data_IF_779329504810
#
_entry.id   IF_779329504810
#
_cell.length_a   1.000
_cell.length_b   1.000
_cell.length_c   1.000
_cell.angle_alpha   90.00
_cell.angle_beta   90.00
_cell.angle_gamma   90.00
#
_symmetry.space_group_name_H-M   'P 1'
#
loop_
_entity.id
_entity.type
_entity.pdbx_description
1 polymer ?
#
# COMPACT_ATOMS: atom_id res chain seq x y z
N UNK A 1 14.50 -5.94 6.29
CA UNK A 1 14.34 -4.57 7.69
C UNK A 1 15.52 -3.35 7.55
N UNK A 2 16.76 -4.36 7.51
CA UNK A 2 17.89 -3.55 7.57
C UNK A 2 17.91 -2.56 6.07
N UNK A 3 17.70 -2.96 4.92
CA UNK A 3 18.41 -2.07 3.88
C UNK A 3 17.05 -0.70 3.87
N UNK A 4 15.83 -1.12 4.29
CA UNK A 4 15.01 0.10 4.81
C UNK A 4 15.92 1.36 5.66
N UNK A 5 16.06 0.29 6.53
CA UNK A 5 16.47 1.62 7.91
C UNK A 5 18.16 1.99 7.35
N UNK A 6 18.41 1.60 6.08
CA UNK A 6 20.09 2.16 5.78
C UNK A 6 19.62 3.21 4.50
N UNK A 7 18.24 3.24 3.59
CA UNK A 7 18.20 3.75 2.70
C UNK A 7 17.54 5.25 3.23
N UNK A 8 16.42 4.88 4.87
CA UNK A 8 15.82 6.03 5.21
C UNK A 8 16.96 7.13 5.64
N UNK A 9 18.30 6.71 6.40
CA UNK A 9 19.11 7.15 6.35
C UNK A 9 20.09 7.67 5.72
N UNK A 10 20.14 7.44 4.46
CA UNK A 10 20.77 7.89 3.49
C UNK A 10 19.96 8.91 2.76
N UNK A 11 18.67 8.71 2.70
CA UNK A 11 17.72 10.36 2.40
C UNK A 11 17.49 11.23 3.47
N UNK A 12 18.07 11.08 4.47
CA UNK A 12 18.50 11.83 5.94
C UNK A 12 19.68 12.79 5.19
N UNK A 13 20.10 12.33 4.96
CA UNK A 13 21.44 12.69 4.74
C UNK A 13 21.50 13.63 3.26
N UNK A 14 21.06 13.03 2.71
CA UNK A 14 20.75 13.98 1.02
C UNK A 14 19.59 15.18 1.32
N UNK A 15 18.72 14.85 2.04
CA UNK A 15 18.05 16.28 2.87
C UNK A 15 18.50 16.93 3.49
N UNK A 16 19.56 16.50 4.38
CA UNK A 16 20.56 17.63 4.95
C UNK A 16 21.71 18.36 4.11
N UNK A 17 21.96 17.55 2.89
CA UNK A 17 23.05 18.35 2.12
C UNK A 17 22.31 19.20 1.29
N UNK A 18 20.75 18.87 0.81
CA UNK A 18 19.94 19.73 -0.49
C UNK A 18 19.55 20.99 0.93
N UNK A 19 19.45 20.94 1.79
CA UNK A 19 18.91 22.17 2.94
C UNK A 19 20.36 22.70 3.05
N UNK A 20 21.42 22.33 3.54
CA UNK A 20 22.36 23.32 3.37
C UNK A 20 23.20 23.88 2.26
N UNK A 21 22.78 23.24 1.01
CA UNK A 21 23.18 24.09 -0.57
C UNK A 21 22.22 25.19 -0.47
N UNK A 22 20.54 24.97 -0.11
CA UNK A 22 19.50 26.35 -0.11
C UNK A 22 20.14 27.40 0.74
N UNK A 23 20.92 26.95 2.29
CA UNK A 23 21.49 27.91 3.07
C UNK A 23 22.38 28.93 2.00
N UNK A 24 23.36 27.82 1.86
CA UNK A 24 24.69 28.84 0.33
C UNK A 24 23.94 29.63 -0.06
N UNK A 25 23.40 29.23 -1.23
CA UNK A 25 22.66 30.00 -1.60
C UNK A 25 21.96 31.14 -1.42
N UNK A 26 20.89 31.02 -0.24
CA UNK A 26 20.54 32.25 0.32
C UNK A 26 21.62 33.10 0.76
N UNK A 27 22.51 32.98 1.59
CA UNK A 27 23.84 33.43 1.94
C UNK A 27 24.27 34.05 1.04
N UNK A 28 24.67 33.74 -0.06
CA UNK A 28 25.38 34.52 -1.30
C UNK A 28 24.46 35.34 -1.88
N UNK A 29 23.22 35.16 -1.95
CA UNK A 29 22.61 36.40 -2.12
C UNK A 29 22.44 37.55 -1.92
N UNK A 30 22.57 36.98 -0.32
CA UNK A 30 22.60 38.19 0.70
C UNK A 30 23.80 39.19 0.72
N UNK A 31 24.92 38.33 0.24
CA UNK A 31 26.42 38.94 0.13
C UNK A 31 26.09 40.17 -1.06
N UNK A 32 25.50 39.43 -2.62
CA UNK A 32 25.39 40.08 -3.60
C UNK A 32 24.57 41.24 -3.16
N UNK A 33 23.58 40.98 -2.72
CA UNK A 33 22.71 42.28 -2.19
C UNK A 33 23.36 43.65 -1.12
N UNK A 34 23.91 42.82 -0.29
CA UNK A 34 24.80 43.83 0.63
C UNK A 34 25.98 44.38 -0.12
N UNK A 35 26.56 43.67 -1.05
CA UNK A 35 27.78 44.61 -2.01
C UNK A 35 27.01 45.50 -2.94
N UNK A 36 26.25 45.76 -3.21
CA UNK A 36 25.54 46.48 -3.87
C UNK A 36 24.78 47.53 -2.99
N UNK A 37 24.64 47.10 -2.26
CA UNK A 37 24.26 48.21 -1.08
C UNK A 37 25.86 49.29 -0.59
N UNK A 38 26.72 48.38 -0.37
CA UNK A 38 28.12 49.46 -0.03
C UNK A 38 28.41 50.24 -1.52
N UNK A 39 28.23 49.49 -2.70
CA UNK A 39 28.96 50.33 -3.60
C UNK A 39 28.05 51.58 -3.76
N UNK A 40 27.08 51.19 -4.04
CA UNK A 40 25.90 52.32 -3.85
C UNK A 40 25.89 53.66 -2.90
N UNK A 41 26.38 53.03 -2.04
CA UNK A 41 26.82 54.13 -0.96
C UNK A 41 28.22 55.32 -1.22
N UNK A 42 28.74 54.33 -1.39
CA UNK A 42 30.73 54.42 -1.94
C UNK A 42 30.42 55.61 -3.24
N UNK A 43 29.88 55.28 -4.12
CA UNK A 43 29.21 56.01 -5.21
C UNK A 43 28.87 57.76 -5.38
N UNK A 44 27.69 57.37 -3.94
CA UNK A 44 27.20 58.24 -3.79
C UNK A 44 28.00 59.39 -2.74
N UNK A 45 28.77 58.94 -1.99
CA UNK A 45 30.14 59.62 -1.14
C UNK A 45 30.46 60.64 -2.38
N UNK A 46 31.19 59.45 -3.25
CA UNK A 46 32.47 60.04 -4.31
C UNK A 46 31.67 60.91 -4.83
N UNK A 47 30.49 61.10 -5.89
CA UNK A 47 29.87 61.51 -6.49
C UNK A 47 29.43 63.54 -5.49
N UNK A 48 29.02 63.03 -4.30
CA UNK A 48 29.21 64.54 -3.51
C UNK A 48 30.42 64.87 -2.73
N UNK A 49 31.38 63.86 -2.75
CA UNK A 49 32.52 64.58 -2.14
C UNK A 49 33.40 64.08 -2.56
N UNK A 50 33.98 63.36 -3.85
CA UNK A 50 35.39 62.87 -4.45
C UNK A 50 36.17 63.86 -5.04
N UNK A 51 35.79 64.97 -5.06
CA UNK A 51 36.34 66.30 -5.92
C UNK A 51 37.09 66.82 -5.27
N UNK A 52 38.46 67.34 -6.09
CA UNK A 52 39.72 68.13 -5.18
C UNK A 52 39.26 69.38 -4.32
N UNK A 53 38.06 69.95 -4.42
CA UNK A 53 37.54 71.12 -3.44
C UNK A 53 36.69 70.52 -1.72
N UNK A 54 36.82 69.23 -1.59
CA UNK A 54 35.92 68.36 -0.89
C UNK A 54 36.40 68.35 0.26
N UNK A 55 37.86 68.98 0.34
CA UNK A 55 38.41 68.84 1.89
C UNK A 55 37.90 70.25 2.79
N UNK A 56 37.32 71.06 2.60
CA UNK A 56 36.70 72.02 2.82
C UNK A 56 35.14 71.46 3.30
N UNK A 57 34.36 70.39 2.69
CA UNK A 57 33.06 70.46 3.03
C UNK A 57 33.45 69.02 4.05
N UNK A 58 33.56 69.73 5.47
CA UNK A 58 32.74 69.33 6.55
C UNK A 58 31.96 69.47 6.94
N UNK A 59 30.45 68.62 6.40
CA UNK A 59 29.41 69.04 6.69
C UNK A 59 28.81 67.47 7.85
N UNK A 60 27.62 67.70 9.10
CA UNK A 60 27.28 66.91 9.11
C UNK A 60 26.53 65.87 8.44
N UNK A 61 26.37 66.09 7.08
CA UNK A 61 25.45 65.35 6.24
C UNK A 61 26.53 64.29 5.79
N UNK A 62 27.75 64.62 5.84
CA UNK A 62 29.03 63.65 4.77
C UNK A 62 29.16 62.68 6.53
N UNK A 63 29.28 63.34 7.56
CA UNK A 63 29.64 62.00 8.75
C UNK A 63 28.87 61.40 8.40
N UNK A 64 26.90 61.40 8.46
CA UNK A 64 26.25 60.35 8.28
C UNK A 64 26.28 59.65 6.89
N UNK A 65 26.91 59.79 5.87
CA UNK A 65 27.11 59.33 4.84
C UNK A 65 28.08 57.96 5.24
N UNK A 66 28.95 58.46 5.72
CA UNK A 66 30.30 57.67 6.10
C UNK A 66 30.01 56.87 7.12
N UNK A 67 29.47 57.29 8.16
CA UNK A 67 28.85 56.09 9.24
C UNK A 67 27.99 55.25 8.74
N UNK A 68 26.98 55.50 7.73
CA UNK A 68 26.17 54.58 7.29
C UNK A 68 26.87 53.66 6.04
N UNK A 69 27.76 54.39 5.64
CA UNK A 69 28.67 53.49 4.47
C UNK A 69 29.47 52.09 5.55
N UNK A 70 30.07 52.99 6.80
CA UNK A 70 30.69 51.56 7.60
C UNK A 70 30.01 50.65 7.94
N UNK A 71 28.84 50.91 8.20
CA UNK A 71 27.42 50.21 8.81
C UNK A 71 27.27 49.24 7.86
N UNK A 72 27.45 49.50 6.28
CA UNK A 72 27.08 48.67 5.66
C UNK A 72 28.33 47.44 4.88
N UNK A 73 29.81 48.18 5.26
CA UNK A 73 30.52 47.54 5.23
C UNK A 73 30.68 46.03 6.44
N UNK A 74 30.46 46.71 7.42
CA UNK A 74 30.64 45.92 8.86
C UNK A 74 29.23 44.77 8.51
N UNK A 75 28.12 45.16 8.03
CA UNK A 75 27.02 44.19 7.79
C UNK A 75 27.22 42.99 6.63
N UNK A 76 28.08 44.03 5.70
CA UNK A 76 28.94 43.00 3.98
C UNK A 76 30.02 41.61 4.82
N UNK A 77 30.55 42.19 5.80
CA UNK A 77 31.46 41.52 6.60
C UNK A 77 31.13 40.52 7.45
N UNK A 78 29.96 40.61 8.01
CA UNK A 78 29.31 39.83 8.60
C UNK A 78 28.22 38.83 7.36
N UNK A 79 27.65 39.43 6.87
CA UNK A 79 26.92 38.14 5.92
C UNK A 79 28.03 37.44 5.09
N UNK A 80 29.11 38.12 4.59
CA UNK A 80 30.44 37.14 4.31
C UNK A 80 30.80 36.18 5.04
N UNK A 81 30.76 36.14 6.31
CA UNK A 81 31.50 35.13 7.56
C UNK A 81 30.34 34.29 7.41
N UNK A 82 28.74 34.49 7.80
CA UNK A 82 27.82 33.37 7.62
C UNK A 82 27.91 32.46 6.30
N UNK A 83 28.31 33.21 5.04
CA UNK A 83 27.83 32.43 3.68
C UNK A 83 29.18 31.27 3.77
N UNK A 84 30.51 31.70 4.72
CA UNK A 84 31.56 30.97 4.66
C UNK A 84 31.41 30.16 5.54
N UNK A 85 30.58 29.96 6.83
CA UNK A 85 30.05 29.22 7.31
C UNK A 85 28.90 28.29 7.04
N UNK A 86 28.36 29.09 6.40
CA UNK A 86 27.34 28.00 5.34
C UNK A 86 27.31 27.25 4.23
N UNK A 87 29.12 27.52 3.36
CA UNK A 87 29.82 26.68 2.56
C UNK A 87 30.34 25.38 3.47
N UNK A 88 31.19 25.68 4.51
CA UNK A 88 31.59 24.83 5.81
C UNK A 88 30.33 23.76 5.94
N UNK A 89 29.71 24.45 6.67
CA UNK A 89 28.27 23.11 6.54
C UNK A 89 27.70 22.23 5.66
N UNK A 90 27.79 23.47 4.73
CA UNK A 90 27.29 22.28 3.11
C UNK A 90 28.51 21.30 2.48
N UNK A 91 30.00 21.82 2.89
CA UNK A 91 30.90 20.21 2.46
C UNK A 91 30.95 19.70 3.52
N UNK A 92 30.76 19.81 4.76
CA UNK A 92 30.64 19.07 5.97
C UNK A 92 29.46 17.70 5.70
N UNK A 93 28.38 17.91 4.83
CA UNK A 93 26.93 17.35 4.78
C UNK A 93 27.15 16.55 3.58
N UNK A 94 28.14 16.88 2.70
CA UNK A 94 28.32 16.43 1.60
C UNK A 94 29.62 15.11 1.52
N UNK A 95 30.42 15.54 2.88
CA UNK A 95 31.41 14.23 2.90
C UNK A 95 30.47 13.19 3.64
N UNK A 96 29.16 13.40 4.08
CA UNK A 96 28.72 12.21 5.08
C UNK A 96 27.35 11.62 4.19
N UNK A 97 26.74 12.43 2.81
CA UNK A 97 26.41 11.73 1.81
C UNK A 97 27.02 10.59 0.70
N UNK A 98 25.70 10.35 0.46
CA UNK A 98 26.25 9.82 -0.85
C UNK A 98 26.22 10.41 -2.15
N UNK A 99 27.10 10.11 -2.96
CA UNK A 99 27.33 10.81 -4.21
C UNK A 99 26.25 11.28 -5.02
N UNK A 100 26.52 12.68 -5.18
CA UNK A 100 25.02 12.84 -5.81
C UNK A 100 24.08 12.38 -6.89
N UNK A 101 25.38 11.74 -8.21
CA UNK A 101 25.08 11.00 -9.08
C UNK A 101 23.74 9.59 -8.92
N UNK A 102 24.09 9.38 -7.55
CA UNK A 102 23.28 7.92 -6.92
C UNK A 102 21.80 8.46 -6.33
N UNK A 103 21.92 9.75 -5.85
CA UNK A 103 21.05 10.45 -5.41
C UNK A 103 19.49 10.21 -6.05
N UNK A 104 19.20 10.18 -7.39
CA UNK A 104 18.22 10.13 -8.17
C UNK A 104 17.71 8.45 -7.73
N UNK A 105 18.73 7.69 -8.11
CA UNK A 105 18.51 5.89 -7.74
C UNK A 105 18.19 5.49 -6.12
N UNK A 106 18.94 6.39 -5.12
CA UNK A 106 18.68 5.70 -3.78
C UNK A 106 16.71 6.53 -3.92
N UNK A 107 16.28 7.81 -4.52
CA UNK A 107 14.82 7.92 -3.71
C UNK A 107 13.91 7.20 -4.72
N UNK A 108 14.50 6.76 -5.91
CA UNK A 108 13.76 5.80 -6.41
C UNK A 108 13.69 4.52 -5.83
N UNK A 109 14.07 3.91 -5.67
CA UNK A 109 14.73 2.79 -4.58
C UNK A 109 13.59 2.74 -3.39
N UNK A 110 13.97 3.84 -2.65
CA UNK A 110 13.11 4.06 -1.70
C UNK A 110 11.49 3.81 -1.54
N UNK A 111 11.13 5.23 -2.54
CA UNK A 111 9.67 4.87 -3.68
C UNK A 111 9.34 3.57 -3.62
N UNK A 112 9.81 2.73 -4.10
CA UNK A 112 9.78 1.30 -5.01
C UNK A 112 9.20 0.85 -4.02
N UNK A 113 10.42 0.24 -2.87
CA UNK A 113 10.31 0.09 -1.47
C UNK A 113 8.96 0.15 -0.56
N UNK A 114 8.49 1.61 -0.77
CA UNK A 114 7.37 2.01 -0.21
C UNK A 114 6.02 1.33 -0.96
N UNK A 115 6.51 1.76 -2.45
CA UNK A 115 5.46 0.92 -3.64
C UNK A 115 4.77 -0.51 -3.06
N UNK A 116 5.74 -1.28 -3.10
CA UNK A 116 5.86 -2.74 -3.13
C UNK A 116 5.16 -3.10 -1.57
N UNK A 117 5.22 -2.33 -0.04
CA UNK A 117 4.77 -2.34 0.39
C UNK A 117 2.76 -2.51 0.77
N UNK A 118 2.54 -1.10 -0.03
CA UNK A 118 1.07 -0.52 -0.23
C UNK A 118 0.57 -1.50 -1.04
N UNK A 119 1.03 -1.95 -2.11
CA UNK A 119 0.36 -3.03 -2.56
C UNK A 119 0.58 -4.65 -2.08
N UNK A 120 1.32 -4.90 -1.81
CA UNK A 120 1.33 -6.48 -1.16
C UNK A 120 0.18 -6.05 0.73
N UNK A 121 0.07 -5.10 1.27
CA UNK A 121 -0.70 -4.81 2.28
C UNK A 121 -2.42 -4.72 1.52
N UNK A 122 -2.52 -3.89 0.34
CA UNK A 122 -3.60 -4.25 -0.19
C UNK A 122 -4.16 -5.38 -1.14
N UNK A 123 -3.03 -6.29 -1.22
CA UNK A 123 -2.72 -7.42 -1.77
C UNK A 123 -3.42 -8.42 -0.43
N UNK A 124 -3.03 -8.35 0.32
CA UNK A 124 -3.54 -8.48 1.56
C UNK A 124 -4.72 -8.57 2.57
N UNK A 125 -4.96 -7.38 1.74
CA UNK A 125 -6.27 -6.65 2.51
C UNK A 125 -7.69 -6.91 1.48
N UNK A 126 -7.64 -7.32 0.18
CA UNK A 126 -8.24 -7.60 -1.12
C UNK A 126 -8.33 -9.21 -0.17
N UNK A 127 -7.05 -10.03 -0.29
CA UNK A 127 -7.52 -11.16 -0.37
C UNK A 127 -8.70 -11.87 1.45
N UNK A 128 -8.57 -10.83 2.62
CA UNK A 128 -8.99 -10.95 3.53
C UNK A 128 -10.75 -10.90 3.26
N UNK A 129 -10.56 -9.54 2.59
CA UNK A 129 -11.82 -9.42 2.10
C UNK A 129 -12.67 -10.49 0.99
N UNK A 130 -12.09 -10.79 0.15
CA UNK A 130 -12.65 -12.00 -0.51
C UNK A 130 -12.87 -13.49 0.43
N UNK A 131 -11.86 -13.76 1.00
CA UNK A 131 -12.84 -14.44 1.72
C UNK A 131 -13.65 -14.45 3.37
N UNK A 132 -13.62 -13.28 3.54
CA UNK A 132 -14.99 -12.91 4.10
C UNK A 132 -16.14 -12.74 3.52
N UNK A 133 -16.12 -12.08 1.71
CA UNK A 133 -17.36 -12.30 1.09
C UNK A 133 -17.59 -14.07 0.91
N UNK A 134 -16.82 -15.01 0.35
CA UNK A 134 -16.73 -16.83 0.11
C UNK A 134 -17.51 -17.19 1.51
N UNK A 135 -16.62 -16.87 2.94
CA UNK A 135 -16.67 -17.63 3.56
C UNK A 135 -17.86 -17.44 4.94
N UNK A 136 -18.04 -15.68 4.33
CA UNK A 136 -19.01 -15.02 5.97
C UNK A 136 -18.51 -14.76 6.70
N UNK A 137 -18.51 -13.65 7.29
CA UNK A 137 -18.38 -13.53 8.73
C UNK A 137 -18.59 -14.37 9.80
N UNK A 138 -18.29 -15.18 11.09
CA UNK A 138 -18.54 -15.78 11.68
C UNK A 138 -19.22 -14.68 12.98
N UNK A 139 -20.13 -15.36 13.42
CA UNK A 139 -20.82 -14.74 13.79
C UNK A 139 -19.99 -14.28 15.86
N UNK A 140 -19.88 -13.30 15.86
CA UNK A 140 -19.21 -12.83 17.20
C UNK A 140 -19.44 -13.80 17.92
N UNK A 141 -20.01 -14.19 18.58
CA UNK A 141 -20.49 -15.08 19.37
C UNK A 141 -20.58 -16.53 19.38
N UNK A 142 -20.36 -16.99 17.88
CA UNK A 142 -19.68 -18.24 17.28
C UNK A 142 -18.11 -18.96 17.91
N UNK A 143 -18.94 -20.26 18.13
CA UNK A 143 -17.41 -21.40 18.67
C UNK A 143 -16.05 -20.66 17.58
N UNK A 144 -16.24 -20.56 16.30
CA UNK A 144 -15.49 -20.43 14.90
C UNK A 144 -15.12 -19.24 14.83
N UNK A 145 -15.79 -18.12 16.06
CA UNK A 145 -15.26 -17.05 15.76
C UNK A 145 -14.33 -16.44 17.04
N UNK A 146 -14.38 -17.58 18.27
CA UNK A 146 -13.85 -17.80 19.75
C UNK A 146 -12.28 -18.76 19.29
N UNK A 147 -12.32 -19.50 18.23
CA UNK A 147 -11.00 -20.33 17.73
C UNK A 147 -10.44 -19.30 17.01
N UNK A 148 -11.12 -18.45 15.65
CA UNK A 148 -10.18 -17.43 15.23
C UNK A 148 -9.98 -16.52 16.28
N UNK A 149 -10.42 -15.81 17.02
CA UNK A 149 -9.68 -14.76 18.24
C UNK A 149 -8.63 -15.00 18.59
N UNK A 150 -8.94 -16.55 19.36
CA UNK A 150 -7.98 -17.34 19.95
C UNK A 150 -6.59 -17.20 19.53
N UNK A 151 -6.66 -17.64 17.94
CA UNK A 151 -5.34 -17.87 17.12
C UNK A 151 -4.61 -16.42 17.23
N UNK A 152 -5.16 -16.05 16.86
CA UNK A 152 -4.96 -14.01 17.05
C UNK A 152 -4.40 -13.78 17.98
N UNK A 153 -4.09 -14.57 18.83
CA UNK A 153 -3.47 -14.07 20.45
C UNK A 153 -2.36 -14.14 20.08
N UNK A 154 -1.51 -14.02 20.90
CA UNK A 154 0.23 -14.26 21.28
C UNK A 154 0.50 -15.61 22.21
N UNK A 155 1.25 -16.41 21.63
CA UNK A 155 1.63 -17.59 22.15
C UNK A 155 2.22 -17.49 23.79
N UNK A 156 0.87 -18.46 24.59
CA UNK A 156 1.41 -18.25 25.60
C UNK A 156 0.10 -17.68 27.06
N UNK A 157 -1.33 -17.47 26.33
CA UNK A 157 -2.68 -16.84 26.85
C UNK A 157 -3.94 -17.60 26.37
N UNK A 158 -4.07 -18.77 27.10
CA UNK A 158 -5.49 -19.44 27.43
C UNK A 158 -5.35 -20.24 26.48
N UNK A 159 -4.74 -21.19 25.85
CA UNK A 159 -4.84 -22.77 25.77
C UNK A 159 -6.44 -23.27 26.31
N UNK A 160 -6.93 -23.04 27.33
CA UNK A 160 -7.59 -23.86 27.90
C UNK A 160 -9.29 -23.35 26.91
N UNK A 161 -9.42 -22.14 26.96
CA UNK A 161 -10.41 -21.35 25.84
C UNK A 161 -10.57 -21.87 24.44
N UNK A 162 -9.32 -22.35 24.34
CA UNK A 162 -9.42 -22.28 22.70
C UNK A 162 -9.62 -24.03 22.30
N UNK A 163 -9.04 -24.97 23.09
CA UNK A 163 -9.51 -26.56 23.70
C UNK A 163 -10.59 -26.50 23.42
N UNK A 164 -11.70 -25.84 24.63
CA UNK A 164 -13.21 -25.55 25.02
C UNK A 164 -14.08 -25.63 23.85
N UNK A 165 -13.56 -24.24 22.98
CA UNK A 165 -14.59 -24.10 21.79
C UNK A 165 -14.15 -24.91 20.32
N UNK A 166 -13.05 -25.93 20.47
CA UNK A 166 -12.87 -26.36 19.49
C UNK A 166 -13.65 -28.00 19.70
N UNK A 167 -13.95 -28.28 20.80
CA UNK A 167 -14.88 -29.60 21.48
C UNK A 167 -16.18 -29.14 21.96
N UNK A 168 -16.71 -27.96 21.60
CA UNK A 168 -17.87 -27.29 20.82
C UNK A 168 -18.43 -27.57 20.34
N UNK A 169 -17.16 -27.25 19.09
CA UNK A 169 -17.58 -27.02 17.75
C UNK A 169 -17.91 -28.45 17.39
N UNK A 170 -16.84 -29.20 17.92
CA UNK A 170 -17.00 -30.65 17.09
C UNK A 170 -18.33 -31.58 17.68
N UNK A 171 -18.56 -31.28 18.25
CA UNK A 171 -19.76 -31.72 19.30
C UNK A 171 -20.85 -31.35 18.27
N UNK A 172 -20.97 -30.12 17.87
CA UNK A 172 -22.23 -29.10 17.44
C UNK A 172 -22.34 -29.49 15.92
N UNK A 173 -21.21 -29.89 15.13
CA UNK A 173 -21.12 -30.28 13.83
C UNK A 173 -21.17 -32.10 13.89
N UNK A 174 -20.86 -32.38 14.93
CA UNK A 174 -21.48 -33.90 15.14
C UNK A 174 -23.30 -34.32 15.39
N UNK A 175 -23.38 -33.65 15.74
CA UNK A 175 -25.32 -33.67 16.01
C UNK A 175 -26.02 -32.82 14.51
N UNK A 176 -25.01 -31.88 13.90
CA UNK A 176 -25.30 -31.63 12.22
C UNK A 176 -25.57 -32.56 11.19
N UNK A 177 -24.50 -33.49 11.59
CA UNK A 177 -24.53 -34.11 10.51
C UNK A 177 -25.25 -35.80 11.20
N UNK A 178 -25.61 -35.84 12.62
CA UNK A 178 -26.47 -36.96 12.49
C UNK A 178 -28.26 -36.26 12.46
N UNK A 179 -28.87 -35.23 12.70
CA UNK A 179 -29.68 -34.77 11.98
C UNK A 179 -29.77 -34.78 10.40
N UNK A 180 -28.70 -34.14 9.93
CA UNK A 180 -28.86 -34.45 8.29
C UNK A 180 -28.35 -36.12 7.82
N UNK A 181 -28.35 -36.75 8.76
CA UNK A 181 -28.58 -38.68 8.04
C UNK A 181 -26.96 -39.15 7.61
N UNK A 182 -26.02 -38.29 7.70
CA UNK A 182 -24.90 -39.08 7.37
C UNK A 182 -23.72 -39.65 7.95
N UNK A 183 -23.71 -40.96 7.27
CA UNK A 183 -22.75 -41.69 7.48
C UNK A 183 -21.51 -41.35 8.38
N UNK A 184 -20.87 -42.53 9.16
CA UNK A 184 -19.66 -42.00 9.73
C UNK A 184 -18.51 -41.68 8.43
N UNK A 185 -18.53 -42.67 7.75
CA UNK A 185 -17.52 -42.21 6.35
C UNK A 185 -17.81 -40.92 5.68
N UNK A 186 -19.17 -40.27 5.65
CA UNK A 186 -19.04 -39.06 4.76
C UNK A 186 -18.83 -38.01 5.57
N UNK A 187 -19.70 -38.28 6.82
CA UNK A 187 -18.79 -36.77 7.86
C UNK A 187 -16.89 -36.87 7.89
N UNK A 188 -16.20 -38.03 7.75
CA UNK A 188 -14.96 -38.00 7.51
C UNK A 188 -14.50 -37.16 6.32
N UNK A 189 -15.57 -37.55 5.57
CA UNK A 189 -15.38 -37.08 3.85
C UNK A 189 -15.33 -35.27 4.05
N UNK A 190 -16.31 -34.78 4.69
CA UNK A 190 -16.56 -33.61 4.81
C UNK A 190 -15.56 -32.82 5.70
N UNK A 191 -15.24 -33.51 7.12
CA UNK A 191 -14.32 -32.70 7.82
C UNK A 191 -13.32 -32.77 6.97
N UNK A 192 -12.44 -34.02 6.48
CA UNK A 192 -11.43 -33.85 5.32
C UNK A 192 -11.25 -32.61 4.21
N UNK A 193 -12.07 -32.21 3.92
CA UNK A 193 -13.17 -31.61 3.08
C UNK A 193 -12.76 -30.15 3.57
N UNK A 194 -13.51 -29.62 4.51
CA UNK A 194 -13.23 -28.54 5.15
C UNK A 194 -11.80 -27.59 5.44
N UNK A 195 -10.83 -29.46 5.81
CA UNK A 195 -9.46 -28.58 6.37
C UNK A 195 -8.73 -28.86 4.81
N UNK A 196 -9.27 -29.24 3.99
CA UNK A 196 -8.09 -29.43 2.21
C UNK A 196 -8.85 -29.00 1.77
N UNK A 197 -8.29 -27.94 0.58
CA UNK A 197 -9.54 -27.08 -0.65
C UNK A 197 -9.45 -28.28 -1.96
N UNK A 198 -8.19 -28.70 -1.53
CA UNK A 198 -8.37 -30.19 -3.01
C UNK A 198 -9.37 -31.29 -2.36
N UNK A 199 -9.65 -31.97 -1.24
CA UNK A 199 -10.30 -32.89 -0.79
C UNK A 199 -11.88 -32.28 -1.11
N UNK A 200 -11.89 -31.02 -0.91
CA UNK A 200 -13.27 -30.35 -1.37
C UNK A 200 -13.73 -30.38 -2.38
N UNK A 201 -13.30 -30.27 -3.48
CA UNK A 201 -13.26 -30.23 -4.82
C UNK A 201 -13.69 -31.81 -5.32
N UNK A 202 -12.92 -32.46 -4.84
CA UNK A 202 -12.79 -34.03 -5.19
C UNK A 202 -14.46 -34.61 -4.77
N UNK A 203 -14.79 -33.95 -3.46
CA UNK A 203 -15.98 -34.73 -3.04
C UNK A 203 -17.38 -33.91 -3.47
N UNK A 204 -17.03 -32.56 -3.91
CA UNK A 204 -18.23 -32.37 -5.32
C UNK A 204 -18.01 -32.85 -6.46
N UNK A 205 -16.86 -33.54 -6.79
CA UNK A 205 -17.18 -34.07 -8.35
C UNK A 205 -17.62 -35.56 -7.91
N UNK A 206 -17.25 -36.34 -6.63
CA UNK A 206 -18.10 -37.51 -6.26
C UNK A 206 -19.52 -37.45 -6.51
N UNK A 207 -20.39 -36.22 -5.33
CA UNK A 207 -21.89 -35.84 -5.70
C UNK A 207 -22.03 -35.60 -6.77
N UNK A 208 -21.79 -34.62 -7.80
CA UNK A 208 -22.18 -34.58 -8.91
C UNK A 208 -21.98 -36.21 -10.15
N UNK A 209 -21.22 -36.69 -9.63
CA UNK A 209 -21.12 -37.90 -10.64
C UNK A 209 -22.34 -39.21 -9.58
N UNK A 210 -22.36 -39.30 -8.84
CA UNK A 210 -23.74 -39.85 -8.05
C UNK A 210 -25.02 -39.33 -8.48
N UNK A 211 -25.21 -38.23 -8.56
CA UNK A 211 -26.04 -37.08 -9.06
C UNK A 211 -26.68 -37.50 -10.10
N UNK A 212 -25.49 -37.42 -11.02
CA UNK A 212 -25.75 -37.89 -12.99
C UNK A 212 -26.19 -39.61 -12.83
N UNK A 213 -25.83 -40.10 -12.20
CA UNK A 213 -25.89 -41.95 -12.58
C UNK A 213 -27.29 -41.98 -11.56
N UNK A 214 -27.63 -41.40 -10.57
CA UNK A 214 -28.91 -41.44 -10.39
C UNK A 214 -30.67 -41.26 -11.45
N UNK A 215 -29.93 -40.17 -11.78
CA UNK A 215 -30.46 -39.21 -12.84
C UNK A 215 -30.63 -40.01 -14.39
N UNK A 216 -29.35 -40.96 -14.74
CA UNK A 216 -29.40 -42.06 -15.79
C UNK A 216 -30.10 -42.95 -15.15
N UNK A 217 -30.06 -43.65 -14.28
CA UNK A 217 -30.79 -44.77 -13.90
C UNK A 217 -32.31 -44.05 -13.71
N UNK A 218 -32.51 -43.04 -13.11
CA UNK A 218 -34.24 -42.82 -13.48
C UNK A 218 -34.70 -42.57 -14.97
N UNK A 219 -33.94 -41.82 -15.97
CA UNK A 219 -34.85 -42.53 -16.87
C UNK A 219 -34.23 -43.37 -17.75
N UNK A 220 -33.36 -44.70 -17.55
CA UNK A 220 -33.51 -46.17 -17.17
C UNK A 220 -34.68 -46.80 -17.17
N UNK A 221 -35.12 -46.26 -15.89
CA UNK A 221 -36.33 -46.74 -15.40
C UNK A 221 -37.70 -46.33 -16.17
N UNK A 222 -37.54 -45.03 -16.63
CA UNK A 222 -39.10 -44.17 -16.86
C UNK A 222 -38.98 -44.62 -18.18
N UNK A 223 -37.68 -45.44 -19.05
CA UNK A 223 -37.79 -45.36 -20.26
C UNK A 223 -38.57 -47.12 -20.61
N UNK A 224 -38.17 -47.75 -19.85
CA UNK A 224 -38.71 -48.99 -19.34
C UNK A 224 -40.35 -49.29 -19.01
N UNK A 225 -40.61 -48.23 -18.40
CA UNK A 225 -42.18 -47.89 -17.88
C UNK A 225 -42.88 -47.25 -18.93
N UNK A 226 -42.25 -46.34 -20.39
CA UNK A 226 -42.97 -46.48 -21.48
C UNK A 226 -43.07 -47.16 -22.30
N UNK A 227 -42.23 -48.37 -22.18
CA UNK A 227 -42.50 -49.51 -23.20
C UNK A 227 -43.16 -50.43 -22.92
N UNK A 228 -43.64 -50.59 -21.47
CA UNK A 228 -44.75 -51.73 -20.66
C UNK A 228 -45.96 -50.84 -21.05
N UNK A 229 -46.56 -49.85 -21.76
CA UNK A 229 -47.64 -49.16 -22.13
C UNK A 229 -47.43 -49.44 -24.10
N UNK A 230 -48.30 -50.33 -24.20
CA UNK A 230 -48.68 -50.91 -25.92
C UNK A 230 -49.89 -50.42 -26.12
N UNK A 231 -50.02 -49.50 -25.93
CA UNK A 231 -51.42 -49.11 -26.70
C UNK A 231 -51.65 -49.83 -28.36
N UNK A 232 -52.44 -51.19 -28.29
CA UNK A 232 -53.02 -51.80 -29.27
C UNK A 232 -53.12 -50.83 -30.01
N UNK A 233 -52.84 -51.62 -31.82
CA UNK A 233 -53.65 -50.76 -32.70
C UNK A 233 -55.04 -50.72 -33.24
N UNK A 234 -55.04 -49.40 -33.08
CA UNK A 234 -56.44 -49.54 -33.72
C UNK A 234 -56.43 -49.01 -35.01
N UNK A 235 -56.86 -49.77 -35.77
CA UNK A 235 -57.34 -49.34 -36.93
C UNK A 235 -58.06 -48.89 -37.61
N UNK A 236 -58.31 -47.97 -38.16
CA UNK A 236 -59.52 -46.84 -38.35
C UNK A 236 -59.40 -45.50 -39.29
N UNK A 237 -59.65 -45.34 -40.62
CA UNK A 237 -60.42 -44.19 -41.17
C UNK A 237 -59.51 -43.52 -41.63
N UNK A 238 -58.79 -43.09 -42.81
CA UNK A 238 -59.54 -42.52 -43.81
C UNK A 238 -59.22 -41.10 -44.40
N UNK A 239 -59.41 -40.48 -45.10
CA UNK A 239 -59.60 -39.31 -46.18
C UNK A 239 -59.30 -38.00 -44.98
N UNK A 240 -58.31 -37.42 -45.38
CA UNK A 240 -58.52 -35.95 -46.84
C UNK A 240 -57.41 -35.48 -47.37
N UNK A 241 -57.71 -35.33 -48.26
CA UNK A 241 -56.83 -34.64 -49.53
C UNK A 241 -56.40 -32.96 -49.11
N UNK A 242 -55.24 -32.50 -49.56
CA UNK A 242 -54.85 -31.31 -49.87
C UNK A 242 -54.06 -31.67 -51.16
N UNK A 243 -54.38 -31.51 -52.36
CA UNK A 243 -53.13 -31.72 -53.47
C UNK A 243 -52.51 -30.51 -53.79
N UNK A 244 -51.39 -30.39 -54.75
CA UNK A 244 -50.56 -29.20 -54.84
C UNK A 244 -50.93 -28.14 -56.11
N UNK A 245 -50.63 -27.01 -55.82
CA UNK A 245 -50.90 -26.50 -57.23
C UNK A 245 -49.17 -25.94 -57.43
N UNK A 246 -49.32 -26.18 -58.49
CA UNK A 246 -48.03 -25.63 -59.47
C UNK A 246 -47.66 -23.74 -59.04
#
# INVERSE_FOLDING_TARGET
MAEREDLAAQLKRITAAETAQVRVESAEAKVAHMSKIVDRREDALIERYGGPLSQFKVSGTRTRMEQALDRAETELARVQQVAVAAHRHYSAALQTAPAPEQWAQIRARHAELANQRRFNEAVRTEAAARVRREFGDPDPGSPEARIRAANLRPPGVGFSQLSQARQTLSVLTAEQHYRQGLSPAERRGEERARRDPAAARHLEVLRAAEQAHQAQQERSRRQRERQSYSPGPSLGDSFRHRGPRL
#
